data_IF_835506248703
#
_entry.id   IF_835506248703
#
_cell.length_a   1.000
_cell.length_b   1.000
_cell.length_c   1.000
_cell.angle_alpha   90.00
_cell.angle_beta   90.00
_cell.angle_gamma   90.00
#
_symmetry.space_group_name_H-M   'P 1'
#
loop_
_entity.id
_entity.type
_entity.pdbx_description
1 polymer ?
#
# COMPACT_ATOMS: atom_id res chain seq x y z
N UNK A 1 -50.09 -1.07 0.39
CA UNK A 1 -48.70 -1.55 -0.54
C UNK A 1 -47.58 -1.85 -0.26
N UNK A 2 -47.20 -2.83 -0.21
CA UNK A 2 -46.15 -3.67 0.78
C UNK A 2 -45.15 -2.41 0.39
N UNK A 3 -43.65 -2.46 0.95
CA UNK A 3 -42.68 -1.85 0.48
C UNK A 3 -41.61 -2.57 0.10
N UNK A 4 -41.07 -2.32 -1.45
CA UNK A 4 -40.09 -3.03 -2.08
C UNK A 4 -39.25 -3.98 -1.16
N UNK A 5 -38.62 -4.10 -0.50
CA UNK A 5 -37.45 -4.65 0.65
C UNK A 5 -38.69 -5.69 1.26
N UNK A 6 -39.88 -6.17 1.77
CA UNK A 6 -40.67 -6.65 2.06
C UNK A 6 -41.50 -7.66 0.72
N UNK A 7 -41.50 -7.16 -0.20
CA UNK A 7 -41.77 -7.92 -1.49
C UNK A 7 -40.97 -9.07 -2.12
N UNK A 8 -39.44 -8.08 -1.56
CA UNK A 8 -38.24 -9.53 -2.06
C UNK A 8 -38.02 -10.23 -1.13
N UNK A 9 -38.36 -9.68 0.55
CA UNK A 9 -38.11 -10.53 1.68
C UNK A 9 -39.04 -11.89 1.53
N UNK A 10 -40.37 -11.92 1.00
CA UNK A 10 -41.67 -12.39 0.91
C UNK A 10 -40.95 -13.81 -0.44
N UNK A 11 -40.29 -13.34 -1.45
CA UNK A 11 -40.21 -14.37 -2.63
C UNK A 11 -38.54 -14.67 -2.45
N UNK A 12 -38.29 -14.61 -1.42
CA UNK A 12 -36.70 -15.12 -0.92
C UNK A 12 -35.62 -14.42 -1.93
N UNK A 13 -35.56 -13.76 -2.80
CA UNK A 13 -35.23 -12.87 -3.71
C UNK A 13 -34.00 -11.94 -3.06
N UNK A 14 -34.13 -11.29 -1.81
CA UNK A 14 -33.47 -10.00 -1.04
C UNK A 14 -32.33 -10.77 -0.91
N UNK A 15 -31.41 -9.99 -1.32
CA UNK A 15 -30.03 -10.01 -1.27
C UNK A 15 -28.76 -8.51 -1.00
N UNK A 16 -28.77 -8.84 0.17
CA UNK A 16 -27.82 -7.36 1.22
C UNK A 16 -26.65 -6.75 -0.07
N UNK A 17 -26.39 -7.42 -1.09
CA UNK A 17 -25.54 -6.89 -2.20
C UNK A 17 -26.14 -5.40 -2.79
N UNK A 18 -27.43 -5.68 -3.22
CA UNK A 18 -28.12 -4.14 -4.08
C UNK A 18 -28.27 -2.54 -2.78
N UNK A 19 -27.79 -3.28 -1.41
CA UNK A 19 -28.12 -2.78 -0.28
C UNK A 19 -26.52 -2.18 0.30
N UNK A 20 -25.67 -2.92 -0.71
CA UNK A 20 -23.75 -2.15 -0.65
C UNK A 20 -23.79 -0.88 -1.11
N UNK A 21 -23.49 0.11 -0.55
CA UNK A 21 -23.35 1.77 -0.58
C UNK A 21 -22.28 1.49 -1.51
N UNK A 22 -21.42 0.62 -2.00
CA UNK A 22 -20.50 0.41 -1.94
C UNK A 22 -20.42 0.23 -3.99
N UNK A 23 -20.43 1.00 -4.75
CA UNK A 23 -20.21 0.88 -6.33
C UNK A 23 -18.81 1.02 -5.69
N UNK A 24 -18.22 -0.41 -5.52
CA UNK A 24 -16.34 -0.17 -4.85
C UNK A 24 -16.55 0.67 -6.69
N UNK A 25 -15.35 1.94 -6.67
CA UNK A 25 -14.85 2.35 -7.20
C UNK A 25 -13.67 0.90 -7.58
N UNK A 26 -12.91 1.04 -8.91
CA UNK A 26 -12.15 -0.16 -9.19
C UNK A 26 -11.29 0.16 -8.27
N UNK A 27 -10.57 -1.05 -7.39
CA UNK A 27 -8.95 -0.57 -7.06
C UNK A 27 -7.66 0.26 -7.87
N UNK A 28 -7.30 1.13 -7.34
CA UNK A 28 -6.55 1.60 -8.28
C UNK A 28 -5.08 1.06 -8.29
N UNK A 29 -4.93 1.07 -9.52
CA UNK A 29 -3.77 -0.01 -9.70
C UNK A 29 -2.51 1.37 -9.48
N UNK A 30 -1.62 -0.26 -9.13
CA UNK A 30 0.02 0.65 -8.96
C UNK A 30 0.76 2.07 -9.61
N UNK A 31 0.58 1.43 -10.74
CA UNK A 31 1.01 2.96 -11.55
C UNK A 31 0.21 4.44 -11.17
N UNK A 32 -1.21 4.30 -11.31
CA UNK A 32 -1.83 5.19 -10.19
C UNK A 32 -1.75 6.03 -9.37
N UNK A 33 -1.42 4.99 -8.12
CA UNK A 33 -0.77 5.17 -7.15
C UNK A 33 0.63 5.96 -6.74
N UNK A 34 1.24 5.03 -7.70
CA UNK A 34 2.62 6.31 -8.35
C UNK A 34 2.83 7.32 -8.30
N UNK A 35 2.19 7.83 -9.75
CA UNK A 35 2.03 9.04 -9.95
C UNK A 35 1.42 10.12 -8.94
N UNK A 36 0.29 9.77 -8.57
CA UNK A 36 -0.35 10.60 -7.14
C UNK A 36 0.46 10.23 -6.24
N UNK A 37 1.56 9.76 -6.00
CA UNK A 37 2.50 10.08 -4.95
C UNK A 37 3.16 10.79 -5.37
N UNK A 38 4.06 10.98 -6.84
CA UNK A 38 5.21 11.32 -6.99
C UNK A 38 4.50 13.15 -7.38
N UNK A 39 3.39 13.28 -7.68
CA UNK A 39 2.38 14.53 -7.57
C UNK A 39 2.54 15.26 -6.54
N UNK A 40 2.34 14.29 -5.13
CA UNK A 40 2.07 15.04 -3.97
C UNK A 40 3.31 15.56 -3.33
N UNK A 41 4.13 14.80 -3.71
CA UNK A 41 5.84 14.88 -3.61
C UNK A 41 6.14 16.53 -4.19
N UNK A 42 6.38 16.35 -5.39
CA UNK A 42 6.78 17.64 -6.34
C UNK A 42 5.52 18.86 -5.60
N UNK A 43 4.76 18.75 -5.58
CA UNK A 43 3.80 19.65 -5.13
C UNK A 43 4.37 20.43 -3.75
N UNK A 44 4.96 19.52 -2.51
CA UNK A 44 5.62 20.08 -1.20
C UNK A 44 7.19 20.33 -1.81
N UNK A 45 7.70 20.04 -2.56
CA UNK A 45 9.56 19.98 -2.85
C UNK A 45 9.47 20.52 -3.99
N UNK A 46 10.47 21.65 -4.17
CA UNK A 46 11.28 22.29 -5.31
C UNK A 46 11.73 21.05 -6.06
N UNK A 47 11.47 21.24 -7.02
CA UNK A 47 12.10 20.16 -8.52
C UNK A 47 13.40 20.98 -9.30
N UNK A 48 14.43 20.60 -8.49
CA UNK A 48 15.36 20.73 -8.76
C UNK A 48 16.43 19.43 -9.51
N UNK A 49 17.77 19.90 -10.51
CA UNK A 49 18.58 18.45 -10.55
C UNK A 49 18.81 17.37 -9.39
N UNK A 50 18.95 17.92 -8.43
CA UNK A 50 19.69 17.00 -7.18
C UNK A 50 17.97 16.97 -6.48
N UNK A 51 17.57 17.15 -6.27
CA UNK A 51 15.75 16.62 -5.58
C UNK A 51 15.52 15.50 -6.94
N UNK A 52 14.84 16.03 -7.81
CA UNK A 52 14.45 15.21 -8.84
C UNK A 52 15.82 14.27 -8.57
N UNK A 53 17.15 13.63 -8.82
CA UNK A 53 18.18 12.71 -9.30
C UNK A 53 17.40 11.80 -7.46
N UNK A 54 17.57 12.83 -6.33
CA UNK A 54 17.34 12.40 -5.26
C UNK A 54 16.14 11.32 -5.31
N UNK A 55 14.77 11.25 -5.41
CA UNK A 55 13.51 11.04 -5.85
C UNK A 55 13.77 9.86 -6.61
N UNK A 56 14.12 10.11 -7.92
CA UNK A 56 15.04 8.95 -9.01
C UNK A 56 15.42 7.89 -7.91
N UNK A 57 16.02 7.67 -7.72
CA UNK A 57 17.41 6.71 -6.61
C UNK A 57 16.42 6.65 -5.24
N UNK A 58 15.93 6.95 -4.68
CA UNK A 58 15.42 6.81 -3.79
C UNK A 58 13.83 6.05 -3.35
N UNK A 59 13.15 6.51 -4.36
CA UNK A 59 11.64 6.21 -4.81
C UNK A 59 11.40 5.37 -6.08
N UNK A 60 11.04 6.15 -7.17
CA UNK A 60 11.00 5.86 -8.59
C UNK A 60 11.62 4.57 -8.94
N UNK A 61 13.04 4.51 -9.13
CA UNK A 61 13.56 2.85 -9.04
C UNK A 61 12.57 2.21 -8.32
N UNK A 62 12.19 1.79 -7.19
CA UNK A 62 11.82 1.24 -6.25
C UNK A 62 10.22 1.11 -6.61
N UNK A 63 10.03 1.70 -7.35
CA UNK A 63 8.47 1.85 -7.39
C UNK A 63 8.56 0.85 -8.79
N UNK A 64 8.92 1.17 -9.86
CA UNK A 64 9.00 0.59 -11.01
C UNK A 64 8.98 -0.99 -11.20
N UNK A 65 10.07 -1.14 -9.84
CA UNK A 65 9.94 -2.74 -9.75
C UNK A 65 8.55 -3.62 -9.31
N UNK A 66 7.69 -2.90 -9.07
CA UNK A 66 6.14 -2.91 -9.03
C UNK A 66 5.53 -3.86 -9.82
N UNK A 67 4.73 -4.42 -10.35
CA UNK A 67 3.64 -4.93 -11.53
C UNK A 67 2.49 -3.81 -11.42
N UNK A 68 2.80 -2.91 -12.22
CA UNK A 68 2.08 -1.51 -12.30
C UNK A 68 0.69 -1.91 -12.60
N UNK A 69 0.16 -2.79 -13.57
CA UNK A 69 -1.37 -2.98 -13.83
C UNK A 69 -1.99 -3.90 -12.40
N UNK A 70 -1.30 -3.67 -11.17
CA UNK A 70 -2.04 -4.63 -10.25
C UNK A 70 -2.62 -3.59 -9.25
N UNK A 71 -3.78 -3.57 -8.53
CA UNK A 71 -3.74 -3.10 -7.37
C UNK A 71 -3.04 -3.39 -6.28
N UNK A 72 -3.27 -1.69 -5.82
CA UNK A 72 -1.84 -2.01 -4.64
C UNK A 72 -2.54 -2.69 -3.15
N UNK A 73 -1.41 -3.37 -2.81
CA UNK A 73 -1.89 -4.43 -1.69
C UNK A 73 -0.64 -4.65 -0.72
N UNK A 74 -0.51 -4.84 0.21
CA UNK A 74 0.10 -4.56 1.46
C UNK A 74 1.06 -5.92 1.34
N UNK A 75 0.69 -7.07 0.76
CA UNK A 75 1.01 -8.24 0.68
C UNK A 75 1.87 -8.39 -0.81
N UNK A 76 1.88 -7.31 -1.79
CA UNK A 76 2.42 -7.38 -3.37
C UNK A 76 3.68 -6.71 -3.05
N UNK A 77 3.43 -5.58 -2.35
CA UNK A 77 4.80 -4.45 -1.69
C UNK A 77 5.23 -5.61 -0.91
N UNK A 78 5.30 -6.83 0.08
CA UNK A 78 6.18 -7.66 1.00
C UNK A 78 6.76 -8.43 -0.11
N UNK A 79 5.80 -9.22 -0.93
CA UNK A 79 6.47 -10.29 -1.98
C UNK A 79 7.67 -9.91 -2.61
N UNK A 80 7.18 -8.96 -3.11
CA UNK A 80 7.90 -8.05 -4.13
C UNK A 80 9.67 -7.47 -3.57
N UNK A 81 9.36 -7.06 -2.43
CA UNK A 81 10.23 -6.30 -1.64
C UNK A 81 11.27 -7.94 -0.98
N UNK A 82 10.71 -9.31 -0.61
CA UNK A 82 11.09 -10.34 -1.02
C UNK A 82 12.10 -10.77 -1.83
N UNK A 83 11.52 -11.16 -3.07
CA UNK A 83 11.59 -11.11 -4.02
C UNK A 83 12.80 -10.57 -4.88
N UNK A 84 13.05 -9.25 -4.97
CA UNK A 84 13.85 -8.40 -5.31
C UNK A 84 15.36 -7.77 -4.38
N UNK A 85 15.36 -8.26 -3.01
CA UNK A 85 16.29 -7.64 -2.65
C UNK A 85 16.84 -9.03 -1.62
N UNK A 86 18.00 -9.36 -1.32
CA UNK A 86 18.14 -9.67 -0.17
C UNK A 86 18.58 -9.49 1.00
N UNK A 87 18.07 -10.28 2.19
CA UNK A 87 18.15 -9.79 3.35
C UNK A 87 19.35 -9.01 4.08
N UNK A 88 19.64 -8.15 4.78
CA UNK A 88 20.56 -7.44 5.55
C UNK A 88 21.14 -6.69 4.56
N UNK A 89 20.80 -6.29 3.45
CA UNK A 89 21.53 -5.48 2.49
C UNK A 89 20.74 -3.50 2.35
N UNK A 90 21.47 -3.03 2.15
CA UNK A 90 21.41 -1.44 1.61
C UNK A 90 19.69 -1.27 0.34
N UNK A 91 20.00 -2.36 -0.36
CA UNK A 91 18.73 -2.75 -0.99
C UNK A 91 17.63 -2.93 -0.43
N UNK A 92 17.45 -3.80 0.31
CA UNK A 92 16.57 -3.85 1.58
C UNK A 92 15.71 -2.73 1.87
N UNK A 93 16.82 -2.17 2.66
CA UNK A 93 16.98 -0.94 3.35
C UNK A 93 15.74 0.24 2.45
N UNK A 94 16.31 0.31 1.33
CA UNK A 94 15.48 1.37 0.54
C UNK A 94 13.86 0.53 -0.18
N UNK A 95 13.84 -0.77 -0.36
CA UNK A 95 12.94 -1.03 -0.67
C UNK A 95 12.30 -1.28 0.31
N UNK A 96 12.42 -1.06 1.53
CA UNK A 96 11.39 -0.75 3.02
C UNK A 96 11.16 0.42 3.13
N UNK A 97 12.00 1.50 2.87
CA UNK A 97 12.03 2.93 2.93
C UNK A 97 10.68 3.61 1.85
N UNK A 98 10.73 3.14 0.53
CA UNK A 98 9.94 3.37 -0.56
C UNK A 98 8.61 2.99 -0.12
N UNK A 99 8.31 1.08 -0.25
CA UNK A 99 7.17 0.86 0.03
C UNK A 99 6.58 1.13 1.34
N UNK A 100 6.92 1.45 2.65
CA UNK A 100 6.83 2.18 3.59
C UNK A 100 6.07 3.54 3.03
N UNK A 101 6.27 4.27 2.34
CA UNK A 101 5.92 5.75 1.78
C UNK A 101 4.58 6.15 1.01
N UNK A 102 5.12 4.68 0.10
CA UNK A 102 3.88 4.52 -0.49
C UNK A 102 2.72 3.96 0.11
N UNK A 103 2.85 2.97 0.98
CA UNK A 103 1.87 2.36 1.63
C UNK A 103 0.81 3.40 2.62
N UNK A 104 1.98 4.32 3.05
CA UNK A 104 1.55 5.82 4.08
C UNK A 104 0.76 6.93 3.40
N UNK A 105 0.46 7.13 2.07
CA UNK A 105 0.54 7.70 1.58
C UNK A 105 -0.87 7.09 1.00
N UNK A 106 -1.05 6.30 -0.16
CA UNK A 106 -2.17 4.75 -0.13
C UNK A 106 -3.55 4.71 1.72
N UNK A 107 -2.65 4.55 2.62
CA UNK A 107 -3.56 4.58 3.74
C UNK A 107 -4.00 6.27 3.83
N UNK A 108 -3.55 7.36 3.64
CA UNK A 108 -3.77 8.72 4.64
C UNK A 108 -4.82 9.09 2.97
N UNK A 109 -5.14 8.32 2.00
CA UNK A 109 -6.49 8.63 0.80
C UNK A 109 -7.27 7.62 1.34
N UNK A 110 -7.11 6.59 2.26
CA UNK A 110 -8.64 5.57 2.45
C UNK A 110 -8.26 4.67 1.82
N UNK A 111 -7.27 3.71 1.08
CA UNK A 111 -6.95 2.74 0.48
C UNK A 111 -6.33 1.43 1.01
N UNK A 112 -5.92 1.87 2.46
CA UNK A 112 -5.10 0.97 2.71
C UNK A 112 -5.69 1.33 4.55
N UNK A 113 -6.31 -0.17 5.03
CA UNK A 113 -6.47 0.27 6.34
C UNK A 113 -5.86 0.79 7.50
N UNK A 114 -5.78 1.51 8.23
CA UNK A 114 -4.53 1.78 9.45
C UNK A 114 -4.19 0.46 10.33
N UNK A 115 -4.87 -0.47 10.46
CA UNK A 115 -4.39 -1.47 11.44
C UNK A 115 -3.33 -2.56 10.61
N UNK A 116 -3.97 -2.46 9.32
CA UNK A 116 -3.02 -3.44 8.57
C UNK A 116 -1.82 -2.84 8.37
N UNK A 117 -1.99 -1.48 8.08
CA UNK A 117 -0.58 -0.89 7.65
C UNK A 117 0.04 -0.94 9.13
N UNK A 118 0.01 -0.46 9.83
CA UNK A 118 0.53 -0.60 11.21
C UNK A 118 1.53 -1.78 11.66
N UNK A 119 0.96 -3.12 10.96
CA UNK A 119 0.91 -4.69 11.16
C UNK A 119 2.00 -4.62 9.71
N UNK A 120 2.44 -4.19 8.77
CA UNK A 120 3.26 -4.11 8.13
C UNK A 120 4.32 -3.27 8.56
N UNK A 121 3.90 -1.87 9.29
CA UNK A 121 5.30 -1.21 9.18
C UNK A 121 6.35 -2.17 10.61
N UNK A 122 5.50 -2.82 11.17
CA UNK A 122 5.92 -3.62 12.57
C UNK A 122 7.10 -4.32 11.51
N UNK A 123 6.10 -5.68 10.57
CA UNK A 123 7.17 -6.65 9.51
C UNK A 123 8.08 -5.96 8.75
N UNK A 124 7.70 -4.25 8.66
CA UNK A 124 8.72 -4.00 7.49
C UNK A 124 9.97 -3.37 8.22
N UNK A 125 10.31 -3.65 10.01
CA UNK A 125 11.04 -3.07 10.51
C UNK A 125 11.86 -4.54 10.61
N UNK A 126 10.84 -5.48 10.77
CA UNK A 126 11.75 -6.93 11.13
C UNK A 126 12.11 -7.34 9.79
N UNK A 127 11.88 -6.86 8.90
CA UNK A 127 12.51 -7.53 7.41
C UNK A 127 13.73 -6.70 6.94
N UNK A 128 13.95 -5.54 8.12
CA UNK A 128 15.00 -4.53 7.66
C UNK A 128 16.40 -4.87 8.52
N UNK A 129 16.20 -5.54 9.84
CA UNK A 129 17.32 -6.25 10.57
C UNK A 129 17.07 -8.04 10.17
N UNK A 130 18.45 -7.85 9.91
CA UNK A 130 18.98 -9.83 10.57
C UNK A 130 18.48 -9.93 12.27
N UNK A 131 17.29 -11.31 12.02
CA UNK A 131 16.87 -11.67 13.51
C UNK A 131 16.45 -10.73 14.37
N UNK A 132 14.82 -10.78 15.31
CA UNK A 132 14.04 -10.56 16.48
C UNK A 132 14.07 -10.56 17.09
N UNK A 133 15.65 -11.73 17.69
CA UNK A 133 16.09 -12.81 19.24
C UNK A 133 16.00 -11.45 20.12
N UNK A 134 16.08 -10.61 19.92
CA UNK A 134 16.99 -9.21 20.76
C UNK A 134 15.47 -8.08 21.28
N UNK A 135 14.52 -8.32 20.86
CA UNK A 135 13.33 -7.87 21.19
C UNK A 135 11.95 -8.48 22.21
N UNK A 136 11.92 -9.83 22.18
CA UNK A 136 11.54 -10.19 23.02
C UNK A 136 12.00 -10.87 24.98
N UNK A 137 13.29 -10.58 24.99
CA UNK A 137 13.70 -10.81 26.17
C UNK A 137 14.78 -9.80 26.76
N UNK A 138 13.60 -8.34 26.98
CA UNK A 138 14.38 -7.63 28.36
C UNK A 138 13.12 -7.20 28.88
N UNK A 139 13.23 -8.21 30.62
CA UNK A 139 12.33 -7.70 31.28
C UNK A 139 11.23 -6.90 31.50
#
# INVERSE_FOLDING_TARGET
MPKKIEAELLLGKFTWDDYSKEKSKPAETIAEWVDRYEQNYWERTECNPTTERSFETGYRHYFWQLPQDKPLTLDLLRSTLLLKSPAATRSRQMYTMSYRRLAEFASSKGAIDRLELETFRIELRELRGGSVSDLLFST
#
